data_IF_925010149895
#
_entry.id   IF_925010149895
#
_cell.length_a   1.000
_cell.length_b   1.000
_cell.length_c   1.000
_cell.angle_alpha   90.00
_cell.angle_beta   90.00
_cell.angle_gamma   90.00
#
_symmetry.space_group_name_H-M   'P 1'
#
loop_
_entity.id
_entity.type
_entity.pdbx_description
1 polymer ?
#
# COMPACT_ATOMS: atom_id res chain seq x y z
N UNK A 1 13.55 3.98 10.67
CA UNK A 1 12.34 2.91 10.43
C UNK A 1 12.17 2.28 9.17
N UNK A 2 12.32 2.32 8.05
CA UNK A 2 12.66 1.78 6.83
C UNK A 2 13.54 0.43 7.20
N UNK A 3 15.20 0.38 8.05
CA UNK A 3 15.66 -0.84 8.26
C UNK A 3 14.39 -1.97 9.03
N UNK A 4 13.67 -1.48 10.24
CA UNK A 4 12.85 -2.26 11.00
C UNK A 4 12.01 -2.99 9.99
N UNK A 5 11.03 -2.01 9.08
CA UNK A 5 10.30 -2.39 8.28
C UNK A 5 10.72 -3.44 7.14
N UNK A 6 12.41 -3.62 6.59
CA UNK A 6 12.93 -3.88 5.82
C UNK A 6 13.10 -5.46 6.26
N UNK A 7 13.47 -5.54 7.51
CA UNK A 7 14.12 -6.75 8.48
C UNK A 7 12.41 -7.51 8.92
N UNK A 8 11.24 -7.18 9.19
CA UNK A 8 10.36 -7.66 9.55
C UNK A 8 9.35 -8.24 8.68
N UNK A 9 9.76 -7.72 6.76
CA UNK A 9 9.81 -8.11 6.10
C UNK A 9 10.26 -9.27 5.27
N UNK A 10 11.76 -9.43 5.68
CA UNK A 10 12.51 -10.71 5.48
C UNK A 10 12.67 -11.68 6.57
N UNK A 11 12.15 -11.66 7.24
CA UNK A 11 11.82 -12.41 8.70
C UNK A 11 10.14 -12.73 8.31
N UNK A 12 9.52 -12.45 7.32
CA UNK A 12 8.17 -13.41 6.60
C UNK A 12 7.31 -12.58 8.16
N UNK A 13 7.60 -11.43 8.67
CA UNK A 13 6.07 -10.75 8.92
C UNK A 13 5.75 -9.80 8.55
N UNK A 14 4.70 -8.96 8.93
CA UNK A 14 3.73 -8.08 8.46
C UNK A 14 4.24 -6.44 8.36
N UNK A 15 3.99 -5.47 7.78
CA UNK A 15 4.00 -4.18 8.37
C UNK A 15 3.00 -3.74 8.85
N UNK A 16 2.24 -4.38 9.39
CA UNK A 16 1.28 -3.74 10.45
C UNK A 16 0.09 -5.46 11.15
N UNK A 17 0.01 -5.48 12.51
CA UNK A 17 -0.58 -6.08 12.95
C UNK A 17 -2.07 -5.64 13.03
N UNK A 18 -2.20 -4.30 13.32
CA UNK A 18 -3.53 -3.55 13.87
C UNK A 18 -3.76 -2.33 13.07
N UNK A 19 -2.70 -1.51 13.07
CA UNK A 19 -2.74 -0.06 12.79
C UNK A 19 -2.72 0.33 11.36
N UNK A 20 -3.00 -0.51 10.56
CA UNK A 20 -2.69 -0.59 9.04
C UNK A 20 -1.39 0.13 8.58
N UNK A 21 -1.73 0.52 7.29
CA UNK A 21 -0.19 1.10 5.91
C UNK A 21 -0.08 2.33 6.61
N UNK A 22 -1.14 3.34 6.22
CA UNK A 22 -1.29 4.81 6.33
C UNK A 22 -0.23 5.26 5.12
N UNK A 23 0.10 6.65 5.29
CA UNK A 23 1.47 7.49 4.65
C UNK A 23 2.88 6.80 5.07
N UNK A 24 3.49 6.45 6.47
CA UNK A 24 4.04 6.20 6.88
C UNK A 24 4.86 4.72 5.92
N UNK A 25 3.94 3.26 6.29
CA UNK A 25 3.97 2.32 5.28
C UNK A 25 3.93 2.41 4.11
N UNK A 26 3.30 3.06 3.40
CA UNK A 26 2.72 3.26 2.10
C UNK A 26 4.58 2.62 1.44
N UNK A 27 5.47 2.94 1.41
CA UNK A 27 6.51 2.91 0.84
C UNK A 27 7.00 1.41 0.50
N UNK A 28 7.05 0.90 1.72
CA UNK A 28 7.31 -0.89 1.85
C UNK A 28 5.73 -1.74 1.27
N UNK A 29 4.95 -1.05 1.11
CA UNK A 29 3.64 -1.53 0.61
C UNK A 29 3.72 -3.10 -0.16
N UNK A 30 3.99 -2.36 -1.24
CA UNK A 30 4.76 -3.01 -2.57
C UNK A 30 5.51 -4.56 -2.17
N UNK A 31 6.18 -4.96 -0.86
CA UNK A 31 6.70 -5.72 -0.45
C UNK A 31 6.26 -6.79 -0.33
N UNK A 32 5.27 -6.16 1.07
CA UNK A 32 4.32 -7.02 1.34
C UNK A 32 3.43 -8.09 0.34
N UNK A 33 3.11 -7.07 -0.50
CA UNK A 33 1.73 -7.66 -1.50
C UNK A 33 1.98 -8.15 -2.27
N UNK A 34 3.04 -7.58 -3.33
CA UNK A 34 3.64 -8.13 -4.31
C UNK A 34 2.96 -7.04 -5.49
N UNK A 35 3.31 -7.61 -6.89
CA UNK A 35 2.98 -6.78 -7.77
C UNK A 35 1.58 -6.93 -8.08
N UNK A 36 0.84 -8.37 -8.14
CA UNK A 36 -0.52 -9.04 -8.21
C UNK A 36 -1.78 -8.23 -6.88
N UNK A 37 -1.11 -8.10 -6.01
CA UNK A 37 -1.98 -7.99 -4.94
C UNK A 37 -1.91 -6.18 -4.49
N UNK A 38 -1.11 -5.71 -5.27
CA UNK A 38 -1.13 -4.43 -5.12
C UNK A 38 -1.92 -3.74 -6.34
N UNK A 39 -2.09 -4.70 -7.41
CA UNK A 39 -2.80 -4.25 -8.91
C UNK A 39 -4.75 -4.27 -8.32
N UNK A 40 -4.48 -5.64 -7.77
CA UNK A 40 -6.10 -5.75 -7.07
C UNK A 40 -6.57 -4.69 -6.80
N UNK A 41 -5.67 -4.21 -5.35
CA UNK A 41 -6.51 -3.38 -4.81
C UNK A 41 -6.28 -1.57 -5.24
N UNK A 42 -5.59 -1.58 -6.50
CA UNK A 42 -5.61 0.06 -7.38
C UNK A 42 -6.99 -0.22 -8.55
N UNK A 43 -6.97 -1.75 -8.91
CA UNK A 43 -8.57 -1.89 -9.66
C UNK A 43 -9.91 -1.50 -8.86
N UNK A 44 -9.74 -1.68 -7.57
CA UNK A 44 -10.64 -1.68 -7.03
C UNK A 44 -10.92 -0.25 -5.88
N UNK A 45 -10.02 0.43 -5.90
CA UNK A 45 -9.47 1.81 -5.80
C UNK A 45 -10.28 2.75 -7.05
N UNK A 46 -9.69 2.54 -7.97
CA UNK A 46 -10.19 3.24 -9.34
C UNK A 46 -11.73 2.89 -9.59
N UNK A 47 -12.10 1.86 -9.00
CA UNK A 47 -13.90 1.68 -9.64
C UNK A 47 -14.53 2.52 -8.04
N UNK A 48 -13.98 2.56 -6.88
CA UNK A 48 -14.95 2.83 -6.43
C UNK A 48 -14.75 4.59 -5.91
N UNK A 49 -13.07 4.84 -5.93
CA UNK A 49 -12.83 6.77 -6.44
C UNK A 49 -12.14 6.75 -7.42
N UNK A 50 -12.99 6.78 -8.97
CA UNK A 50 -12.55 7.53 -9.92
C UNK A 50 -11.46 8.52 -10.33
N UNK A 51 -11.87 9.88 -9.34
CA UNK A 51 -11.46 11.03 -9.62
C UNK A 51 -10.42 10.90 -8.15
N UNK A 52 -9.84 10.12 -7.42
CA UNK A 52 -8.75 10.25 -6.29
C UNK A 52 -9.05 10.85 -5.37
N UNK A 53 -10.71 11.85 -4.96
CA UNK A 53 -10.74 12.23 -3.76
C UNK A 53 -10.53 11.71 -2.67
N UNK A 54 -10.67 10.25 -1.68
CA UNK A 54 -10.60 9.75 -1.07
C UNK A 54 -9.59 9.40 -0.55
N UNK A 55 -8.27 10.15 0.16
CA UNK A 55 -7.24 10.10 0.91
C UNK A 55 -6.19 10.03 -0.02
N UNK A 56 -5.82 10.70 -0.78
CA UNK A 56 -4.25 10.58 -2.22
C UNK A 56 -3.55 10.41 -1.47
N UNK A 57 -2.70 9.29 -1.77
CA UNK A 57 -1.12 9.20 -1.49
C UNK A 57 -1.18 7.98 -0.51
N UNK A 58 -2.71 7.73 0.33
CA UNK A 58 -2.41 6.92 1.19
C UNK A 58 -1.97 5.34 0.48
N UNK A 59 -1.24 4.25 1.08
CA UNK A 59 -1.11 3.02 0.52
C UNK A 59 -0.08 3.57 -0.71
N UNK A 60 0.12 4.57 -1.17
CA UNK A 60 0.56 5.24 -2.65
C UNK A 60 -0.26 3.76 -3.44
N UNK A 61 -1.53 4.10 -3.74
CA UNK A 61 -2.11 2.70 -4.63
C UNK A 61 -2.51 4.00 -5.69
N UNK A 62 -2.07 3.62 -7.13
CA UNK A 62 -1.56 4.64 -8.14
C UNK A 62 -2.90 4.24 -8.83
N UNK A 63 -3.87 5.35 -8.58
CA UNK A 63 -4.54 5.67 -9.69
C UNK A 63 -4.46 7.15 -10.28
N UNK A 64 -4.07 6.37 -11.67
CA UNK A 64 -3.86 7.30 -12.55
C UNK A 64 -5.30 7.87 -13.26
N UNK A 65 -5.34 9.32 -12.94
CA UNK A 65 -6.56 10.01 -13.56
C UNK A 65 -5.83 10.14 -15.31
N UNK A 66 -6.60 10.00 -16.04
CA UNK A 66 -6.20 9.97 -17.41
C UNK A 66 -5.21 11.37 -17.44
#
# INVERSE_FOLDING_TARGET
MTAIFQAALELGGTLSGEHGIGLLKAPFFKAELGDDGLAVMESIKRILDPGNILNPGKMLLRCFTP
#
